data_IF_857021071472
#
_entry.id   IF_857021071472
#
_cell.length_a   1.000
_cell.length_b   1.000
_cell.length_c   1.000
_cell.angle_alpha   90.00
_cell.angle_beta   90.00
_cell.angle_gamma   90.00
#
_symmetry.space_group_name_H-M   'P 1'
#
loop_
_entity.id
_entity.type
_entity.pdbx_description
1 polymer ?
#
# COMPACT_ATOMS: atom_id res chain seq x y z
N UNK A 1 -25.60 83.18 12.03
CA UNK A 1 -26.27 81.49 12.54
C UNK A 1 -27.15 81.07 11.36
N UNK A 2 -26.91 79.69 11.46
CA UNK A 2 -28.30 79.50 10.33
C UNK A 2 -29.18 79.49 9.28
N UNK A 3 -29.28 78.81 8.18
CA UNK A 3 -28.76 77.55 7.66
C UNK A 3 -29.05 77.12 6.37
N UNK A 4 -28.40 76.05 5.86
CA UNK A 4 -29.30 75.49 4.56
C UNK A 4 -29.80 76.02 3.37
N UNK A 5 -29.30 75.43 2.09
CA UNK A 5 -29.81 74.11 1.60
C UNK A 5 -29.57 73.75 0.20
N UNK A 6 -29.34 72.64 0.02
CA UNK A 6 -29.32 72.05 -1.08
C UNK A 6 -28.78 72.43 -2.51
N UNK A 7 -27.65 71.40 -3.24
CA UNK A 7 -27.73 71.09 -4.66
C UNK A 7 -27.38 70.02 -4.94
N UNK A 8 -28.47 69.23 -5.87
CA UNK A 8 -28.50 67.65 -6.21
C UNK A 8 -27.07 67.61 -6.83
N UNK A 9 -26.42 66.76 -7.03
CA UNK A 9 -25.81 66.07 -8.14
C UNK A 9 -25.91 64.49 -8.58
N UNK A 10 -25.87 64.35 -9.85
CA UNK A 10 -26.38 62.94 -10.68
C UNK A 10 -24.87 62.16 -10.44
N UNK A 11 -25.41 61.21 -10.76
CA UNK A 11 -24.64 59.83 -11.23
C UNK A 11 -23.64 60.16 -12.25
N UNK A 12 -22.09 59.73 -11.61
CA UNK A 12 -20.89 59.37 -12.24
C UNK A 12 -20.33 58.18 -12.02
N UNK A 13 -20.54 57.13 -12.34
CA UNK A 13 -20.04 55.56 -11.94
C UNK A 13 -18.60 55.72 -13.36
N UNK A 14 -17.34 55.27 -12.82
CA UNK A 14 -16.46 54.95 -13.59
C UNK A 14 -14.98 54.28 -12.14
N UNK A 15 -15.47 53.39 -12.10
CA UNK A 15 -14.80 52.45 -11.25
C UNK A 15 -13.89 51.61 -12.01
N UNK A 16 -12.50 51.86 -12.23
CA UNK A 16 -11.94 51.07 -13.19
C UNK A 16 -11.03 50.22 -11.87
N UNK A 17 -11.12 49.01 -12.50
CA UNK A 17 -9.92 48.20 -11.72
C UNK A 17 -9.00 47.66 -12.35
N UNK A 18 -7.45 47.76 -11.48
CA UNK A 18 -6.61 47.62 -11.96
C UNK A 18 -5.18 46.94 -11.13
N UNK A 19 -5.09 45.88 -10.87
CA UNK A 19 -3.68 45.63 -10.41
C UNK A 19 -3.84 44.12 -9.56
N UNK A 20 -3.88 43.35 -10.57
CA UNK A 20 -3.72 41.53 -10.04
C UNK A 20 -2.45 41.44 -9.10
N UNK A 21 -2.66 41.34 -8.30
CA UNK A 21 -1.61 40.51 -7.05
C UNK A 21 -1.28 39.23 -7.28
N UNK A 22 -0.50 38.81 -8.66
CA UNK A 22 -0.13 37.34 -8.49
C UNK A 22 -0.09 37.02 -7.22
N UNK A 23 -0.78 35.34 -7.53
CA UNK A 23 -0.57 34.90 -5.82
C UNK A 23 0.68 33.84 -6.63
N UNK A 24 2.00 34.13 -5.38
CA UNK A 24 3.01 33.23 -5.46
C UNK A 24 2.51 31.79 -5.26
N UNK A 25 2.06 30.92 -6.28
CA UNK A 25 1.67 29.57 -6.11
C UNK A 25 3.27 28.67 -7.07
N UNK A 26 3.67 28.01 -6.48
CA UNK A 26 4.60 27.11 -7.47
C UNK A 26 6.13 26.96 -7.20
N UNK A 27 6.23 26.66 -5.59
CA UNK A 27 7.59 26.27 -5.60
C UNK A 27 7.33 24.88 -4.41
N UNK A 28 6.34 23.90 -4.32
CA UNK A 28 6.15 22.62 -3.81
C UNK A 28 6.05 21.74 -4.58
N UNK A 29 6.36 21.33 -5.65
CA UNK A 29 6.15 19.83 -6.93
C UNK A 29 7.27 19.21 -7.17
N UNK A 30 8.49 20.39 -6.93
CA UNK A 30 10.00 19.88 -7.43
C UNK A 30 10.86 18.72 -6.49
N UNK A 31 10.37 18.47 -5.11
CA UNK A 31 10.88 17.82 -4.24
C UNK A 31 10.75 16.49 -4.60
N UNK A 32 9.87 15.72 -5.56
CA UNK A 32 9.27 14.35 -5.79
C UNK A 32 10.69 13.55 -6.86
N UNK A 33 11.04 14.85 -7.65
CA UNK A 33 12.03 14.43 -8.98
C UNK A 33 13.07 14.03 -8.88
N UNK A 34 13.97 13.67 -7.59
CA UNK A 34 15.21 13.05 -7.73
C UNK A 34 15.53 12.10 -6.75
N UNK A 35 14.45 11.23 -6.39
CA UNK A 35 14.65 10.18 -5.95
C UNK A 35 15.44 9.11 -6.65
N UNK A 36 16.80 8.96 -5.92
CA UNK A 36 17.73 7.81 -6.51
C UNK A 36 16.50 6.29 -6.82
N UNK A 37 16.90 5.73 -7.76
CA UNK A 37 16.02 3.98 -7.80
C UNK A 37 16.30 3.91 -6.74
N UNK A 38 15.14 3.18 -6.14
CA UNK A 38 14.79 2.86 -5.02
C UNK A 38 14.81 1.29 -4.88
N UNK A 39 15.69 0.28 -4.65
CA UNK A 39 15.69 -1.10 -4.44
C UNK A 39 14.19 -1.26 -3.76
N UNK A 40 13.59 -2.03 -4.79
CA UNK A 40 12.17 -2.93 -3.77
C UNK A 40 12.09 -3.05 -2.59
N UNK A 41 13.10 -3.94 -1.43
CA UNK A 41 13.08 -4.08 -0.35
C UNK A 41 13.48 -3.14 0.52
N UNK A 42 14.14 -1.28 0.05
CA UNK A 42 14.21 -0.39 0.65
C UNK A 42 12.77 0.11 0.54
N UNK A 43 11.80 -0.21 -0.35
CA UNK A 43 10.85 1.10 -0.76
C UNK A 43 9.98 1.23 0.75
N UNK A 44 9.84 1.92 1.56
CA UNK A 44 8.24 1.50 2.03
C UNK A 44 7.06 2.70 1.84
N UNK A 45 5.98 1.65 1.54
CA UNK A 45 4.78 1.97 1.20
C UNK A 45 3.81 2.80 2.27
N UNK A 46 3.06 3.89 1.62
CA UNK A 46 1.75 4.25 2.26
C UNK A 46 0.98 4.12 1.80
N UNK A 47 -0.58 3.58 2.36
CA UNK A 47 -1.68 3.80 2.33
C UNK A 47 -2.55 4.80 3.00
N UNK A 48 -2.55 5.96 3.12
CA UNK A 48 -3.66 6.94 3.89
C UNK A 48 -5.20 6.41 4.20
N UNK A 49 -5.38 5.97 5.52
CA UNK A 49 -6.50 5.66 6.30
C UNK A 49 -7.30 6.73 7.37
N UNK A 50 -8.26 6.93 7.89
CA UNK A 50 -8.85 7.16 8.85
C UNK A 50 -8.78 7.07 10.28
N UNK A 51 -8.19 5.49 10.62
CA UNK A 51 -7.69 4.87 11.88
C UNK A 51 -5.76 4.98 11.86
N UNK A 52 -5.50 5.83 10.74
CA UNK A 52 -3.95 5.55 10.92
C UNK A 52 -3.67 5.03 9.43
N UNK A 53 -2.12 5.46 9.24
CA UNK A 53 -1.65 5.10 7.96
C UNK A 53 -1.45 3.77 7.91
N UNK A 54 -1.62 2.65 6.61
CA UNK A 54 -1.06 1.27 6.20
C UNK A 54 0.12 0.83 6.02
N UNK A 55 0.86 0.87 6.29
CA UNK A 55 2.28 0.48 5.46
C UNK A 55 2.58 -0.94 4.88
N UNK A 56 3.26 -1.09 3.57
CA UNK A 56 3.65 -1.75 3.00
C UNK A 56 5.40 -1.58 2.54
N UNK A 57 5.79 -3.15 3.23
CA UNK A 57 7.07 -3.03 2.39
C UNK A 57 7.47 -4.37 1.91
N UNK A 58 9.00 -4.54 1.86
CA UNK A 58 8.97 -6.18 1.15
C UNK A 58 10.30 -6.19 1.69
N UNK A 59 10.53 -7.40 2.03
CA UNK A 59 11.43 -8.05 3.06
C UNK A 59 11.80 -9.26 2.63
N UNK A 60 13.50 -8.82 2.40
CA UNK A 60 14.19 -9.70 1.48
C UNK A 60 14.41 -11.22 2.32
N UNK A 61 14.15 -12.39 1.76
CA UNK A 61 14.60 -13.52 2.46
C UNK A 61 16.33 -14.06 2.21
N UNK A 62 16.38 -14.65 3.38
CA UNK A 62 17.56 -15.29 2.61
C UNK A 62 17.71 -16.37 1.92
N UNK A 63 16.84 -17.31 1.63
CA UNK A 63 16.48 -18.44 0.22
C UNK A 63 15.36 -17.31 -0.04
N UNK A 64 14.55 -19.01 -1.19
CA UNK A 64 13.68 -18.54 -1.21
C UNK A 64 12.56 -19.02 -0.85
N UNK A 65 11.34 -17.44 -0.56
CA UNK A 65 10.24 -18.24 0.12
C UNK A 65 8.88 -18.27 -0.91
N UNK A 66 9.07 -18.32 -1.82
CA UNK A 66 7.89 -19.02 -2.96
C UNK A 66 8.90 -19.17 -4.04
N UNK A 67 8.39 -19.55 -5.43
CA UNK A 67 9.19 -19.71 -6.52
C UNK A 67 8.44 -18.46 -7.13
N UNK A 68 8.39 -17.38 -6.94
CA UNK A 68 7.77 -16.33 -7.42
C UNK A 68 8.39 -14.87 -7.10
N UNK A 69 8.96 -14.67 -6.11
CA UNK A 69 9.92 -13.60 -5.41
C UNK A 69 10.73 -14.47 -4.63
N UNK A 70 11.55 -13.60 -4.11
CA UNK A 70 12.97 -13.99 -2.81
C UNK A 70 12.48 -12.76 -1.52
N UNK A 71 11.70 -12.33 -1.80
CA UNK A 71 11.10 -11.19 -0.92
C UNK A 71 9.40 -11.87 -0.30
N UNK A 72 9.19 -11.89 1.30
CA UNK A 72 8.01 -11.08 1.77
C UNK A 72 7.42 -10.02 1.21
N UNK A 73 5.86 -10.19 1.50
CA UNK A 73 5.29 -8.59 1.49
C UNK A 73 4.93 -8.61 2.71
N UNK A 74 5.28 -7.23 3.78
CA UNK A 74 4.76 -7.10 5.00
C UNK A 74 3.63 -6.28 4.70
N UNK A 75 2.72 -6.09 5.19
CA UNK A 75 1.42 -5.10 5.80
C UNK A 75 1.50 -4.92 7.49
N UNK A 76 1.41 -3.72 7.35
CA UNK A 76 1.33 -3.21 9.09
C UNK A 76 0.46 -1.73 8.97
N UNK A 77 -0.62 -2.63 9.94
CA UNK A 77 -2.10 -1.66 10.28
C UNK A 77 -1.38 -1.26 11.27
N UNK A 78 -2.89 -0.05 12.04
CA UNK A 78 -2.27 0.60 13.21
C UNK A 78 -2.89 -0.49 14.50
N UNK A 79 -3.22 -1.86 13.94
CA UNK A 79 -3.46 -2.94 15.58
C UNK A 79 -2.62 -4.03 14.99
N UNK A 80 -2.13 -4.30 14.06
CA UNK A 80 -0.89 -5.22 13.67
C UNK A 80 -0.46 -6.17 12.73
N UNK A 81 0.58 -6.50 12.13
CA UNK A 81 1.50 -6.95 10.92
C UNK A 81 1.03 -7.90 10.44
N UNK A 82 0.73 -8.27 9.31
CA UNK A 82 0.16 -9.27 8.34
C UNK A 82 1.61 -9.26 7.26
N UNK A 83 1.88 -10.89 7.02
CA UNK A 83 2.94 -11.41 6.19
C UNK A 83 2.09 -12.28 5.49
N UNK A 84 2.81 -12.18 3.77
CA UNK A 84 2.59 -12.61 2.80
C UNK A 84 3.80 -13.31 2.17
N UNK A 85 3.69 -14.42 1.14
CA UNK A 85 4.59 -14.98 0.39
C UNK A 85 3.72 -14.73 -1.39
N UNK A 86 4.90 -14.92 -2.07
CA UNK A 86 3.66 -14.90 -3.48
C UNK A 86 3.15 -16.09 -3.94
N UNK A 87 2.43 -16.04 -4.96
CA UNK A 87 1.68 -17.02 -5.20
C UNK A 87 1.43 -16.23 -6.84
N UNK A 88 2.15 -16.88 -8.12
CA UNK A 88 1.43 -16.60 -9.94
C UNK A 88 0.89 -17.79 -9.82
N UNK A 89 0.02 -17.63 -11.23
CA UNK A 89 -1.03 -18.46 -11.35
C UNK A 89 -0.40 -18.64 -12.88
N UNK A 90 -0.13 -20.11 -13.38
CA UNK A 90 0.13 -20.58 -14.61
C UNK A 90 -0.35 -20.13 -16.04
N UNK A 91 -0.68 -19.01 -15.90
CA UNK A 91 -1.69 -18.31 -17.00
C UNK A 91 -1.85 -16.92 -16.85
N UNK A 92 -3.47 -16.53 -17.19
CA UNK A 92 -4.03 -15.36 -16.85
C UNK A 92 -4.43 -15.08 -15.57
N UNK A 93 -4.12 -15.80 -14.49
CA UNK A 93 -4.77 -15.88 -13.38
C UNK A 93 -3.78 -14.77 -11.94
N UNK A 94 -2.59 -13.80 -12.77
CA UNK A 94 -2.31 -12.90 -11.57
C UNK A 94 -1.51 -13.47 -10.54
N UNK A 95 -1.19 -12.55 -9.68
CA UNK A 95 -0.30 -12.54 -8.45
C UNK A 95 -1.54 -12.79 -6.94
N UNK A 96 -1.08 -13.68 -6.64
CA UNK A 96 -1.76 -14.17 -4.96
C UNK A 96 -0.97 -13.54 -3.78
N UNK A 97 -1.55 -13.26 -3.09
CA UNK A 97 -0.59 -13.44 -1.90
C UNK A 97 -1.26 -14.73 -1.09
N UNK A 98 -0.42 -15.15 -0.28
CA UNK A 98 -0.14 -16.94 0.50
C UNK A 98 -0.14 -16.07 1.69
N UNK A 99 -0.90 -16.06 2.50
CA UNK A 99 -0.76 -15.80 4.14
C UNK A 99 0.16 -16.54 4.66
N UNK A 100 1.16 -16.20 5.30
CA UNK A 100 2.19 -16.72 6.06
C UNK A 100 2.16 -16.25 7.67
N UNK A 101 2.97 -16.92 8.95
CA UNK A 101 3.78 -16.97 9.40
C UNK A 101 4.83 -15.55 9.78
N UNK A 102 4.94 -15.00 10.92
CA UNK A 102 5.95 -13.76 11.09
C UNK A 102 7.46 -14.73 10.35
N UNK A 103 8.07 -14.13 9.19
CA UNK A 103 9.53 -15.07 8.95
C UNK A 103 10.75 -14.84 9.53
N UNK A 104 10.43 -13.96 10.63
CA UNK A 104 11.74 -13.62 11.49
C UNK A 104 11.62 -14.44 12.72
N UNK A 105 10.40 -15.08 12.72
CA UNK A 105 10.32 -16.11 14.61
C UNK A 105 11.54 -17.27 14.29
N UNK A 106 11.94 -17.85 15.05
CA UNK A 106 12.91 -19.09 15.03
C UNK A 106 12.56 -20.15 14.67
N UNK A 107 10.79 -20.71 14.90
CA UNK A 107 10.25 -21.65 13.85
C UNK A 107 10.43 -21.56 12.30
N UNK A 108 10.79 -20.00 11.95
CA UNK A 108 10.75 -20.39 10.60
C UNK A 108 11.80 -20.63 9.95
N UNK A 109 13.52 -20.52 10.77
CA UNK A 109 14.62 -20.67 10.48
C UNK A 109 14.80 -22.43 9.63
N UNK A 110 13.87 -22.96 9.61
CA UNK A 110 14.55 -24.39 9.00
C UNK A 110 13.37 -24.78 7.99
N UNK A 111 12.56 -24.58 7.36
CA UNK A 111 11.54 -24.32 6.85
C UNK A 111 10.66 -23.37 6.27
N UNK A 112 11.47 -21.90 6.43
CA UNK A 112 10.14 -20.69 5.99
C UNK A 112 9.23 -20.76 7.09
N UNK A 113 8.33 -19.70 7.27
CA UNK A 113 7.18 -19.43 8.20
C UNK A 113 6.24 -20.68 7.35
N UNK A 114 4.94 -21.10 8.06
CA UNK A 114 4.30 -21.70 7.88
C UNK A 114 3.13 -20.86 6.98
N UNK A 115 2.20 -21.47 6.30
CA UNK A 115 0.95 -21.06 5.93
C UNK A 115 0.22 -20.87 6.89
N UNK A 116 -0.59 -19.80 7.19
CA UNK A 116 -1.64 -19.18 8.27
C UNK A 116 -3.17 -20.06 7.80
N UNK A 117 -3.40 -20.14 6.83
CA UNK A 117 -4.35 -20.55 6.32
C UNK A 117 -4.41 -22.22 6.85
N UNK A 118 -5.43 -22.91 7.45
CA UNK A 118 -6.01 -24.32 7.90
C UNK A 118 -5.71 -25.57 6.73
N UNK A 119 -5.55 -26.68 7.06
CA UNK A 119 -5.01 -27.80 6.12
C UNK A 119 -6.95 -27.94 5.75
N UNK A 120 -7.22 -28.08 4.43
CA UNK A 120 -8.54 -28.53 4.28
C UNK A 120 -8.80 -29.64 4.19
N UNK A 121 -9.93 -29.92 5.03
CA UNK A 121 -10.04 -31.55 5.25
C UNK A 121 -11.18 -31.43 4.65
N UNK A 122 -12.10 -30.74 4.42
CA UNK A 122 -12.94 -31.30 3.29
C UNK A 122 -13.33 -30.25 2.24
N UNK A 123 -14.00 -30.22 0.73
CA UNK A 123 -13.95 -29.63 0.08
C UNK A 123 -14.44 -28.43 0.13
N UNK A 124 -16.05 -28.31 0.95
CA UNK A 124 -16.24 -27.03 1.71
C UNK A 124 -14.85 -25.73 2.35
N UNK A 125 -13.71 -26.23 2.58
CA UNK A 125 -12.83 -26.23 3.34
C UNK A 125 -12.25 -24.77 2.16
N UNK A 126 -11.76 -26.29 1.20
CA UNK A 126 -10.93 -25.93 -0.16
C UNK A 126 -11.76 -24.77 -0.70
N UNK A 127 -13.29 -24.70 -1.15
CA UNK A 127 -13.40 -23.91 -1.75
C UNK A 127 -13.60 -21.98 -0.86
N UNK A 128 -14.12 -22.89 0.36
CA UNK A 128 -13.73 -20.96 1.22
C UNK A 128 -12.52 -20.53 0.93
N UNK A 129 -11.13 -21.39 1.22
CA UNK A 129 -9.96 -21.18 0.54
C UNK A 129 -10.03 -20.21 -0.57
N UNK A 130 -9.97 -21.18 -1.77
CA UNK A 130 -10.06 -20.14 -3.37
C UNK A 130 -10.78 -19.28 -3.04
N UNK A 131 -11.77 -18.93 -2.27
CA UNK A 131 -12.51 -17.86 -2.42
C UNK A 131 -11.82 -16.61 -1.78
N UNK A 132 -11.08 -16.64 -0.60
CA UNK A 132 -10.12 -15.97 -0.14
C UNK A 132 -9.21 -15.90 -0.90
N UNK A 133 -8.58 -17.17 -1.40
CA UNK A 133 -7.38 -16.51 -2.29
C UNK A 133 -7.40 -15.67 -3.83
N UNK A 134 -8.76 -15.25 -3.92
CA UNK A 134 -9.62 -14.62 -5.08
C UNK A 134 -9.73 -13.11 -4.55
N UNK A 135 -9.48 -12.90 -3.11
CA UNK A 135 -9.53 -11.54 -2.55
C UNK A 135 -7.93 -11.32 -2.22
N UNK A 136 -7.10 -12.01 -2.17
CA UNK A 136 -5.81 -11.42 -1.99
C UNK A 136 -5.10 -11.47 -3.14
N UNK A 137 -5.85 -10.33 -4.24
CA UNK A 137 -4.77 -10.24 -5.39
C UNK A 137 -3.75 -9.17 -4.98
N UNK A 138 -2.78 -9.44 -5.82
CA UNK A 138 -1.86 -7.95 -5.78
C UNK A 138 -1.46 -7.46 -6.82
N UNK A 139 -1.67 -6.64 -7.03
CA UNK A 139 -1.13 -5.72 -8.43
C UNK A 139 0.25 -4.28 -7.80
N UNK A 140 0.75 -4.74 -8.75
CA UNK A 140 2.50 -3.61 -8.75
C UNK A 140 2.65 -3.12 -10.11
N UNK A 141 2.35 -2.08 -10.27
CA UNK A 141 2.07 -1.02 -11.52
C UNK A 141 3.34 0.24 -11.69
N UNK A 142 3.67 0.45 -12.46
CA UNK A 142 4.86 1.14 -13.09
C UNK A 142 4.02 2.60 -13.20
N UNK A 143 5.09 3.32 -13.18
CA UNK A 143 4.16 4.85 -13.60
C UNK A 143 2.70 4.97 -14.33
N UNK A 144 2.80 4.26 -15.75
CA UNK A 144 1.85 4.20 -16.46
C UNK A 144 1.07 3.79 -16.30
N UNK A 145 0.85 3.21 -15.02
CA UNK A 145 -0.07 1.97 -14.56
C UNK A 145 -0.33 0.82 -15.25
N UNK A 146 0.53 0.52 -15.91
CA UNK A 146 0.76 -0.88 -16.44
C UNK A 146 1.00 -1.99 -15.72
N UNK A 147 -0.06 -2.77 -15.54
CA UNK A 147 0.30 -4.17 -13.92
C UNK A 147 1.60 -4.85 -13.94
N UNK A 148 2.03 -4.83 -13.80
CA UNK A 148 3.35 -6.67 -13.75
C UNK A 148 2.98 -7.83 -13.76
N UNK A 149 3.31 -8.64 -14.26
CA UNK A 149 2.64 -9.90 -14.55
C UNK A 149 3.23 -10.88 -12.92
N UNK A 150 4.94 -10.46 -12.75
CA UNK A 150 5.41 -11.12 -11.72
C UNK A 150 5.54 -10.16 -10.82
N UNK A 151 5.62 -10.72 -9.47
CA UNK A 151 5.86 -9.97 -8.31
C UNK A 151 7.55 -9.45 -8.41
N UNK A 152 7.89 -8.46 -7.59
CA UNK A 152 9.33 -7.66 -7.69
C UNK A 152 10.09 -8.62 -6.64
N UNK A 153 11.52 -8.66 -7.08
CA UNK A 153 12.32 -9.61 -6.51
C UNK A 153 13.09 -8.11 -6.15
N UNK A 154 14.14 -9.00 -5.25
CA UNK A 154 15.18 -7.92 -4.49
C UNK A 154 16.26 -7.28 -5.43
N UNK A 155 16.73 -6.32 -5.26
CA UNK A 155 17.09 -5.65 -6.04
C UNK A 155 17.10 -4.85 -7.42
N UNK A 156 15.36 -5.02 -7.80
CA UNK A 156 14.60 -4.38 -8.51
C UNK A 156 14.57 -3.14 -7.94
N UNK A 157 13.84 -2.55 -9.13
CA UNK A 157 13.28 -1.19 -8.95
C UNK A 157 12.18 -0.61 -8.28
N UNK A 158 11.44 -0.52 -6.78
CA UNK A 158 10.55 -0.54 -6.34
C UNK A 158 9.50 0.22 -7.56
N UNK A 159 8.44 -0.99 -7.07
CA UNK A 159 7.06 -0.30 -8.22
C UNK A 159 6.65 1.19 -7.82
N UNK A 160 6.32 2.00 -8.40
CA UNK A 160 5.49 3.32 -7.53
C UNK A 160 4.62 3.37 -7.46
N UNK A 161 3.81 2.06 -7.38
CA UNK A 161 2.07 1.97 -7.08
C UNK A 161 2.17 0.47 -6.84
N UNK A 162 1.31 0.21 -5.61
CA UNK A 162 1.17 -1.61 -4.99
C UNK A 162 -0.31 -1.08 -4.88
N UNK A 163 -1.21 -2.16 -5.44
CA UNK A 163 -2.76 -2.03 -5.31
C UNK A 163 -3.58 -3.97 -4.71
N UNK A 164 -3.77 -3.56 -3.88
CA UNK A 164 -4.22 -5.45 -3.13
C UNK A 164 -5.81 -4.72 -3.12
N UNK A 165 -7.03 -4.84 -3.78
CA UNK A 165 -7.80 -4.06 -4.18
C UNK A 165 -9.20 -4.55 -3.12
N UNK A 166 -8.98 -5.79 -2.52
CA UNK A 166 -10.04 -6.54 -1.91
C UNK A 166 -9.34 -7.04 -0.78
N UNK A 167 -8.26 -6.71 -0.12
CA UNK A 167 -7.95 -7.37 1.29
C UNK A 167 -8.49 -6.59 2.14
N UNK A 168 -8.85 -5.44 1.66
CA UNK A 168 -9.50 -4.66 3.28
C UNK A 168 -11.21 -5.45 3.43
N UNK A 169 -11.47 -6.25 2.31
CA UNK A 169 -12.62 -6.90 2.74
C UNK A 169 -12.42 -8.21 3.59
N UNK A 170 -10.58 -8.86 3.17
CA UNK A 170 -10.21 -9.87 3.46
C UNK A 170 -9.92 -9.76 5.16
N UNK A 171 -9.26 -8.68 5.35
CA UNK A 171 -9.16 -7.80 6.17
C UNK A 171 -10.21 -8.00 7.72
N UNK A 172 -11.28 -7.47 7.12
CA UNK A 172 -12.72 -7.27 7.79
C UNK A 172 -13.35 -8.54 8.18
N UNK A 173 -13.25 -9.77 7.49
CA UNK A 173 -14.11 -10.27 7.83
C UNK A 173 -13.35 -11.56 8.11
N UNK A 174 -12.05 -11.71 7.66
CA UNK A 174 -11.00 -13.36 7.31
C UNK A 174 -9.82 -12.75 8.45
N UNK A 175 -9.92 -12.47 9.17
CA UNK A 175 -8.32 -12.10 9.67
C UNK A 175 -7.55 -12.41 10.02
N UNK A 176 -8.30 -13.45 10.99
CA UNK A 176 -7.83 -14.64 11.98
C UNK A 176 -6.94 -15.80 10.97
N UNK A 177 -7.56 -15.80 9.79
CA UNK A 177 -7.14 -16.72 8.52
C UNK A 177 -5.81 -15.71 8.10
N UNK A 178 -5.48 -14.69 8.44
CA UNK A 178 -4.66 -14.50 7.88
C UNK A 178 -3.07 -13.70 8.74
N UNK A 179 -3.44 -14.33 9.86
CA UNK A 179 -2.02 -13.87 10.90
C UNK A 179 -2.72 -14.95 12.28
N UNK A 180 -1.41 -15.01 12.60
CA UNK A 180 -0.87 -15.69 14.42
C UNK A 180 -2.16 -15.21 15.40
N UNK A 181 -1.71 -13.84 15.00
CA UNK A 181 -2.58 -12.85 16.32
C UNK A 181 -3.89 -13.93 17.00
N UNK A 182 -4.40 -13.98 18.17
CA UNK A 182 -5.58 -14.85 18.55
C UNK A 182 -6.28 -13.86 19.11
N UNK A 183 -6.15 -12.42 18.70
CA UNK A 183 -6.80 -10.96 19.22
C UNK A 183 -7.33 -10.42 17.51
N UNK A 184 -6.95 -11.31 16.46
CA UNK A 184 -7.74 -10.62 15.32
C UNK A 184 -8.77 -10.80 15.02
N UNK A 185 -9.69 -9.93 15.16
CA UNK A 185 -11.16 -9.82 14.83
C UNK A 185 -11.11 -8.96 13.16
N UNK A 186 -10.27 -7.91 13.26
CA UNK A 186 -11.06 -7.44 12.01
C UNK A 186 -9.57 -6.03 12.05
N UNK A 187 -9.57 -5.55 10.74
CA UNK A 187 -8.78 -4.75 10.77
C UNK A 187 -9.72 -3.61 9.37
N UNK A 188 -9.32 -2.42 9.60
CA UNK A 188 -10.01 -1.40 9.11
C UNK A 188 -8.83 -1.02 7.64
N UNK A 189 -9.68 -1.00 6.52
CA UNK A 189 -7.94 -0.84 5.25
C UNK A 189 -9.32 -0.40 4.26
N UNK A 190 -9.21 1.34 3.86
CA UNK A 190 -10.42 1.81 2.30
C UNK A 190 -8.91 0.88 1.58
N UNK A 191 -9.97 0.99 0.33
CA UNK A 191 -9.57 0.57 -1.03
C UNK A 191 -8.39 2.04 -1.43
N UNK A 192 -7.14 1.27 -1.92
CA UNK A 192 -6.57 2.41 -2.35
C UNK A 192 -5.57 2.01 -3.13
N UNK A 193 -4.33 3.03 -3.40
CA UNK A 193 -3.19 2.71 -3.80
C UNK A 193 -2.05 3.06 -2.94
N UNK A 194 -1.18 2.12 -2.32
CA UNK A 194 -0.09 2.17 -2.07
C UNK A 194 0.89 2.99 -2.24
N UNK A 195 1.46 4.24 -2.05
CA UNK A 195 2.74 4.59 -2.83
C UNK A 195 4.45 4.72 -1.95
N UNK A 196 4.40 5.20 -2.50
CA UNK A 196 6.50 4.63 -1.74
C UNK A 196 6.25 6.21 -1.17
N UNK A 197 6.48 6.37 0.32
CA UNK A 197 6.82 7.18 1.02
C UNK A 197 7.80 7.51 1.41
N UNK A 198 8.62 6.75 1.50
CA UNK A 198 10.56 6.54 2.10
C UNK A 198 11.07 5.53 1.48
N UNK A 199 12.08 5.93 0.97
CA UNK A 199 13.30 4.60 0.51
C UNK A 199 14.41 4.88 1.85
N UNK A 200 14.24 3.99 2.41
CA UNK A 200 15.13 3.82 3.62
C UNK A 200 16.64 3.69 2.92
N UNK A 201 17.50 4.28 3.96
CA UNK A 201 18.97 3.65 3.65
C UNK A 201 20.07 2.59 3.49
N UNK A 202 19.12 1.34 4.08
CA UNK A 202 19.31 0.41 4.23
C UNK A 202 18.09 -0.54 4.14
N UNK A 203 18.18 -2.06 3.54
CA UNK A 203 17.03 -2.63 3.19
C UNK A 203 16.98 -3.47 5.08
N UNK A 204 15.76 -3.89 5.01
CA UNK A 204 15.34 -4.60 6.20
C UNK A 204 16.07 -5.33 6.74
N UNK A 205 17.02 -6.56 7.38
CA UNK A 205 17.42 -8.02 7.89
C UNK A 205 16.46 -9.26 7.32
N UNK A 206 17.43 -9.76 6.69
CA UNK A 206 17.28 -10.74 5.86
C UNK A 206 16.26 -11.80 6.33
N UNK A 207 15.05 -12.30 6.44
CA UNK A 207 13.95 -12.91 7.34
C UNK A 207 14.03 -14.06 6.58
N UNK A 208 13.72 -15.61 7.60
CA UNK A 208 14.00 -17.12 7.17
C UNK A 208 12.79 -17.10 6.12
N UNK A 209 13.15 -18.38 5.37
CA UNK A 209 14.34 -18.96 5.05
C UNK A 209 15.68 -18.36 4.46
#
# INVERSE_FOLDING_TARGET
MSAALRRVFPAGLALVIGGALAPQMGQAQDAQHAAASCPVERALYTLPAEGGDIHAAFIPARNWPSAASNLYLKLTTAQRDYWFSFAISNGYGGISLLPVENPYDERAQDSGPASTLPEAERPEDEEAQIELLAQLRFLSMDRDLNVAENPPSAGEEAPPYLMMPELGQALWYDAALLTTDPAAERDDMPRGVFRISTCLAEAPPKAWP
#
